data_IF_622924830586
#
_entry.id   IF_622924830586
#
_cell.length_a   1.000
_cell.length_b   1.000
_cell.length_c   1.000
_cell.angle_alpha   90.00
_cell.angle_beta   90.00
_cell.angle_gamma   90.00
#
_symmetry.space_group_name_H-M   'P 1'
#
loop_
_entity.id
_entity.type
_entity.pdbx_description
1 polymer ?
#
# COMPACT_ATOMS: atom_id res chain seq x y z
N UNK A 1 6.66 53.82 -16.41
CA UNK A 1 7.50 54.95 -15.75
C UNK A 1 6.46 55.24 -14.29
N UNK A 2 6.35 54.65 -13.55
CA UNK A 2 6.04 55.18 -11.39
C UNK A 2 5.97 53.86 -10.99
N UNK A 3 7.11 53.32 -9.56
CA UNK A 3 7.33 52.52 -8.77
C UNK A 3 6.36 52.83 -7.92
N UNK A 4 5.28 52.62 -7.38
CA UNK A 4 4.73 52.39 -6.01
C UNK A 4 5.64 51.41 -4.58
N UNK A 5 6.50 51.98 -4.28
CA UNK A 5 6.50 51.90 -2.99
C UNK A 5 5.86 51.78 -1.76
N UNK A 6 4.99 50.27 -1.11
CA UNK A 6 4.09 50.78 0.41
C UNK A 6 5.37 50.98 1.52
N UNK A 7 5.33 51.93 2.12
CA UNK A 7 5.87 52.04 3.27
C UNK A 7 4.68 51.49 4.58
N UNK A 8 5.65 49.98 4.97
CA UNK A 8 4.63 49.30 6.21
C UNK A 8 4.75 50.31 7.73
N UNK A 9 3.96 50.96 8.26
CA UNK A 9 4.31 51.95 9.06
C UNK A 9 4.00 50.56 10.59
N UNK A 10 5.05 50.34 11.44
CA UNK A 10 4.64 49.71 12.67
C UNK A 10 4.55 50.44 13.65
N UNK A 11 3.17 50.49 14.47
CA UNK A 11 2.96 51.37 15.22
C UNK A 11 3.26 50.47 16.86
N UNK A 12 4.53 50.62 17.55
CA UNK A 12 4.31 50.57 18.58
C UNK A 12 3.11 50.83 19.79
N UNK A 13 2.76 50.76 20.39
CA UNK A 13 1.98 50.99 21.43
C UNK A 13 2.86 50.72 22.58
N UNK A 14 3.00 51.48 23.46
CA UNK A 14 3.77 51.43 24.80
C UNK A 14 2.22 51.25 26.07
N UNK A 15 2.89 50.15 26.30
CA UNK A 15 1.70 49.09 27.59
C UNK A 15 2.36 50.36 28.98
N UNK A 16 1.91 51.26 29.68
CA UNK A 16 2.25 51.65 30.86
C UNK A 16 2.34 50.66 31.93
N UNK A 17 3.76 50.69 32.58
CA UNK A 17 4.34 49.49 34.05
C UNK A 17 3.44 49.64 34.91
N UNK A 18 2.25 49.51 35.09
CA UNK A 18 1.41 49.85 36.26
C UNK A 18 0.58 48.62 36.29
N UNK A 19 0.41 47.57 35.70
CA UNK A 19 -0.77 46.23 35.84
C UNK A 19 0.48 44.97 36.03
N UNK A 20 1.58 45.06 36.80
CA UNK A 20 2.06 44.28 37.68
C UNK A 20 1.48 43.26 38.79
N UNK A 21 0.29 42.92 38.87
CA UNK A 21 -0.19 42.13 40.00
C UNK A 21 -1.32 41.29 39.83
N UNK A 22 -1.13 39.92 40.32
CA UNK A 22 -2.18 39.21 40.28
C UNK A 22 -2.97 38.36 39.19
N UNK A 23 -2.18 37.68 38.22
CA UNK A 23 -2.43 36.44 37.59
C UNK A 23 -1.92 35.41 38.43
N UNK A 24 -2.10 34.39 39.78
CA UNK A 24 -1.89 33.29 40.24
C UNK A 24 -2.15 32.48 38.98
N UNK A 25 -1.30 31.93 38.33
CA UNK A 25 -1.26 30.34 37.31
C UNK A 25 -1.16 29.25 38.25
N UNK A 26 -2.44 28.95 38.94
CA UNK A 26 -2.69 28.10 40.06
C UNK A 26 -4.36 27.26 39.78
N UNK A 27 -4.50 27.17 38.64
CA UNK A 27 -5.59 26.08 38.39
C UNK A 27 -6.04 26.15 36.92
N UNK A 28 -5.34 25.54 35.83
CA UNK A 28 -5.63 25.05 35.09
C UNK A 28 -5.17 23.86 35.05
N UNK A 29 -5.82 22.70 35.43
CA UNK A 29 -5.53 21.12 35.26
C UNK A 29 -6.19 21.09 33.60
N UNK A 30 -5.36 21.00 32.63
CA UNK A 30 -5.68 20.45 31.26
C UNK A 30 -4.79 21.14 30.33
N UNK A 31 -3.73 20.62 30.85
CA UNK A 31 -2.61 20.71 29.14
C UNK A 31 -2.78 18.92 29.14
N UNK A 32 -4.04 18.43 28.51
CA UNK A 32 -3.56 17.24 28.10
C UNK A 32 -2.66 17.24 26.67
N UNK A 33 -1.57 17.01 27.57
CA UNK A 33 -0.55 16.67 26.04
C UNK A 33 -1.42 15.60 25.22
N UNK A 34 -1.38 16.02 23.83
CA UNK A 34 -1.49 15.28 23.08
C UNK A 34 -0.11 14.75 22.19
N UNK A 35 0.50 14.36 22.81
CA UNK A 35 1.18 13.28 22.57
C UNK A 35 0.32 11.79 21.94
N UNK A 36 -0.11 12.53 20.73
CA UNK A 36 -0.06 11.16 19.20
C UNK A 36 0.97 10.86 19.05
N UNK A 37 1.95 10.12 19.63
CA UNK A 37 2.53 9.11 19.44
C UNK A 37 1.83 8.25 18.38
N UNK A 38 2.44 8.29 17.31
CA UNK A 38 2.11 7.28 15.97
C UNK A 38 1.99 5.98 17.22
N UNK A 39 1.08 5.33 17.27
CA UNK A 39 1.09 3.93 17.43
C UNK A 39 2.12 3.58 16.03
N UNK A 40 3.31 3.25 16.84
CA UNK A 40 4.20 2.14 16.31
C UNK A 40 3.25 0.83 16.04
N UNK A 41 2.83 0.82 14.49
CA UNK A 41 2.05 -0.41 14.14
C UNK A 41 2.80 -1.70 14.15
N UNK A 42 3.28 -2.82 15.08
CA UNK A 42 3.82 -3.66 15.26
C UNK A 42 3.70 -4.69 14.23
N UNK A 43 4.45 -5.12 13.43
CA UNK A 43 4.91 -6.29 12.20
C UNK A 43 3.98 -7.58 13.15
N UNK A 44 3.38 -8.13 13.05
CA UNK A 44 3.32 -9.61 14.21
C UNK A 44 3.50 -11.03 12.97
N UNK A 45 3.82 -11.67 14.05
CA UNK A 45 4.61 -12.97 12.93
C UNK A 45 2.84 -13.99 13.52
N UNK A 46 3.40 -14.99 12.01
CA UNK A 46 2.32 -15.63 12.44
C UNK A 46 2.71 -17.20 11.97
N UNK A 47 2.09 -17.93 13.44
CA UNK A 47 2.47 -19.60 12.87
C UNK A 47 1.60 -20.35 11.83
N UNK A 48 1.41 -19.62 10.59
CA UNK A 48 0.78 -20.49 9.74
C UNK A 48 1.66 -19.97 8.47
N UNK A 49 1.76 -21.03 7.29
CA UNK A 49 2.68 -21.22 6.24
C UNK A 49 1.72 -20.85 4.97
N UNK A 50 2.12 -20.04 4.02
CA UNK A 50 1.14 -20.64 2.47
C UNK A 50 2.17 -21.89 2.26
N UNK A 51 2.30 -23.20 1.43
CA UNK A 51 3.14 -24.52 1.16
C UNK A 51 4.00 -24.24 0.57
N UNK A 52 4.25 -23.12 -0.55
CA UNK A 52 4.32 -22.77 -1.63
C UNK A 52 5.48 -21.69 -1.42
N UNK A 53 5.75 -21.27 0.05
CA UNK A 53 6.26 -19.80 0.52
C UNK A 53 7.38 -20.49 1.38
N UNK A 54 8.55 -20.73 0.80
CA UNK A 54 9.29 -21.61 2.13
C UNK A 54 9.48 -20.03 3.46
N UNK A 55 8.87 -19.20 3.47
CA UNK A 55 9.25 -17.95 4.52
C UNK A 55 8.15 -17.83 5.63
N UNK A 56 8.35 -17.36 6.52
CA UNK A 56 7.71 -16.98 7.93
C UNK A 56 6.50 -15.43 7.33
N UNK A 57 5.29 -15.47 7.91
CA UNK A 57 4.74 -14.78 7.02
C UNK A 57 4.33 -13.61 8.33
N UNK A 58 4.06 -12.50 7.65
CA UNK A 58 4.51 -11.02 8.97
C UNK A 58 2.80 -10.12 9.10
N UNK A 59 1.99 -10.01 9.88
CA UNK A 59 0.82 -9.08 9.73
C UNK A 59 1.34 -7.45 9.93
N UNK A 60 1.07 -6.43 8.99
CA UNK A 60 1.40 -5.26 8.84
C UNK A 60 -0.37 -4.80 8.63
N UNK A 61 -0.82 -3.92 9.59
CA UNK A 61 -2.05 -3.29 9.42
C UNK A 61 -2.79 -4.52 9.50
N UNK A 62 -3.47 -4.77 11.08
CA UNK A 62 -4.24 -5.98 11.55
C UNK A 62 -5.16 -6.32 10.22
N UNK A 63 -5.90 -7.68 9.68
CA UNK A 63 -6.93 -7.53 8.92
C UNK A 63 -8.27 -7.92 10.02
N UNK A 64 -9.10 -7.67 9.43
CA UNK A 64 -10.66 -7.98 10.52
C UNK A 64 -10.97 -9.82 10.45
N UNK A 65 -10.42 -10.80 9.31
CA UNK A 65 -10.11 -11.74 9.09
C UNK A 65 -9.14 -12.32 8.09
N UNK A 66 -8.51 -13.27 8.37
CA UNK A 66 -7.60 -14.05 7.54
C UNK A 66 -7.75 -16.02 7.45
N UNK A 67 -7.09 -15.92 6.41
CA UNK A 67 -7.68 -17.91 6.10
C UNK A 67 -6.08 -18.16 5.30
N UNK A 68 -5.55 -18.94 5.84
CA UNK A 68 -4.25 -19.74 4.73
C UNK A 68 -4.48 -21.13 5.40
N UNK A 69 -4.57 -21.77 3.42
CA UNK A 69 -4.70 -22.77 3.19
C UNK A 69 -3.97 -23.27 2.38
N UNK A 70 -3.24 -24.33 2.59
CA UNK A 70 -1.98 -25.02 1.47
C UNK A 70 -1.63 -23.54 0.31
N UNK A 71 -2.34 -23.61 -0.77
CA UNK A 71 -1.16 -22.38 -1.66
C UNK A 71 -2.39 -21.10 -1.92
N UNK A 72 -3.38 -21.04 -0.76
CA UNK A 72 -4.23 -20.19 -0.90
C UNK A 72 -4.57 -19.20 0.57
N UNK A 73 -4.66 -18.10 0.02
CA UNK A 73 -4.65 -16.89 1.23
C UNK A 73 -6.12 -16.35 1.18
N UNK A 74 -6.81 -15.64 2.07
CA UNK A 74 -8.15 -14.96 1.92
C UNK A 74 -7.79 -14.07 2.81
N UNK A 75 -7.75 -12.21 2.66
CA UNK A 75 -7.61 -11.30 3.66
C UNK A 75 -8.89 -10.62 3.44
N UNK A 76 -9.51 -10.38 4.84
CA UNK A 76 -11.02 -9.54 4.93
C UNK A 76 -10.31 -8.24 5.81
N UNK A 77 -10.57 -7.34 4.91
CA UNK A 77 -10.58 -5.34 5.13
C UNK A 77 -11.30 -5.26 5.89
N UNK A 78 -11.25 -4.36 7.01
CA UNK A 78 -12.60 -3.16 6.79
C UNK A 78 -12.76 -2.27 5.74
N UNK A 79 -13.99 -1.92 6.17
CA UNK A 79 -14.68 -0.48 4.97
C UNK A 79 -13.17 0.60 5.90
N UNK A 80 -13.15 1.90 4.66
CA UNK A 80 -12.42 3.09 4.93
C UNK A 80 -10.86 2.38 5.54
N UNK A 81 -10.17 1.54 4.55
CA UNK A 81 -8.82 0.97 4.50
C UNK A 81 -8.16 1.45 3.15
N UNK A 82 -7.25 1.36 2.78
CA UNK A 82 -6.42 1.77 1.54
C UNK A 82 -5.07 2.45 1.84
N UNK A 83 -4.03 1.75 0.86
CA UNK A 83 -2.89 1.82 0.75
C UNK A 83 -2.89 2.55 -0.75
N UNK A 84 -2.28 4.37 -0.57
CA UNK A 84 -2.50 5.05 -1.36
C UNK A 84 -1.71 6.66 -0.92
N UNK A 85 -0.97 7.21 -1.75
CA UNK A 85 -0.20 8.43 -1.23
C UNK A 85 -0.81 9.52 -2.14
N UNK A 86 -1.55 9.76 -1.90
CA UNK A 86 -2.05 11.33 -3.05
C UNK A 86 -0.93 11.98 -3.85
N UNK A 87 -0.97 11.66 -5.36
CA UNK A 87 0.24 12.98 -5.99
C UNK A 87 0.10 14.44 -5.47
N UNK A 88 -1.10 14.75 -5.12
CA UNK A 88 -1.25 15.92 -4.84
C UNK A 88 -0.74 16.24 -3.73
N UNK A 89 -0.61 15.45 -2.58
CA UNK A 89 -0.44 15.35 -1.07
C UNK A 89 -0.78 15.63 -0.46
N UNK A 90 -2.41 15.68 -0.35
CA UNK A 90 -2.97 15.89 0.27
C UNK A 90 -3.93 14.92 1.32
N UNK A 91 -3.83 13.66 0.65
CA UNK A 91 -4.04 12.63 1.76
C UNK A 91 -3.06 11.36 1.40
N UNK A 92 -2.60 10.93 2.65
CA UNK A 92 -1.84 9.29 2.78
C UNK A 92 -2.30 8.51 3.69
N UNK A 93 -2.70 7.50 2.94
CA UNK A 93 -3.40 6.27 3.90
C UNK A 93 -2.96 5.58 3.47
N UNK A 94 -2.53 4.69 4.10
CA UNK A 94 -1.58 3.40 4.79
C UNK A 94 -1.97 2.24 5.71
N UNK A 95 -3.29 2.46 5.83
CA UNK A 95 -3.86 1.34 6.57
C UNK A 95 -4.31 0.08 6.33
N UNK A 96 -4.10 -0.25 4.99
CA UNK A 96 -4.48 -1.57 4.56
C UNK A 96 -4.09 -2.61 5.17
N UNK A 97 -4.83 -3.67 5.67
CA UNK A 97 -4.08 -4.72 5.77
C UNK A 97 -3.14 -5.89 5.03
N UNK A 98 -2.03 -6.00 5.43
CA UNK A 98 -1.15 -6.22 4.76
C UNK A 98 -0.13 -7.74 5.27
N UNK A 99 -0.46 -8.84 4.53
CA UNK A 99 0.41 -9.88 5.41
C UNK A 99 1.51 -10.14 4.48
N UNK A 100 2.90 -10.28 4.34
CA UNK A 100 3.73 -10.20 4.41
C UNK A 100 4.77 -11.22 4.92
N UNK A 101 5.87 -11.42 3.89
CA UNK A 101 7.44 -12.23 4.27
C UNK A 101 8.46 -11.23 3.43
N UNK A 102 9.68 -12.04 3.69
CA UNK A 102 10.88 -11.33 3.61
C UNK A 102 11.40 -12.25 2.47
N UNK A 103 11.50 -12.03 1.25
CA UNK A 103 11.97 -12.67 -0.07
C UNK A 103 13.41 -12.89 -0.11
N UNK A 104 14.24 -13.75 -0.74
CA UNK A 104 15.25 -13.56 -2.01
C UNK A 104 15.21 -12.22 -2.49
N UNK A 105 16.58 -12.04 -2.56
CA UNK A 105 16.69 -10.56 -3.52
C UNK A 105 16.40 -10.44 -5.09
N UNK A 106 15.99 -12.24 -5.62
CA UNK A 106 15.80 -12.21 -6.89
C UNK A 106 14.67 -13.99 -6.68
N UNK A 107 13.28 -12.94 -7.20
CA UNK A 107 12.34 -13.78 -7.00
C UNK A 107 11.00 -13.73 -8.51
N UNK A 108 10.40 -15.01 -8.33
CA UNK A 108 8.82 -14.61 -9.35
C UNK A 108 8.08 -15.01 -8.26
N UNK A 109 7.02 -14.73 -7.74
CA UNK A 109 5.80 -15.16 -7.38
C UNK A 109 4.51 -14.54 -8.07
N UNK A 110 3.60 -15.50 -7.85
CA UNK A 110 2.08 -15.15 -8.71
C UNK A 110 1.52 -15.86 -7.99
N UNK A 111 -0.29 -15.39 -8.34
CA UNK A 111 -0.91 -15.71 -8.13
C UNK A 111 -2.57 -15.77 -8.46
N UNK A 112 -3.66 -16.44 -8.21
CA UNK A 112 -4.61 -15.95 -9.13
C UNK A 112 -5.73 -15.42 -8.10
N UNK A 113 -5.69 -14.16 -8.50
CA UNK A 113 -6.36 -13.26 -7.97
C UNK A 113 -7.86 -12.75 -7.89
N UNK A 114 -8.43 -12.70 -6.90
CA UNK A 114 -10.22 -12.89 -7.33
C UNK A 114 -10.77 -12.50 -5.89
N UNK A 115 -12.19 -11.64 -5.92
CA UNK A 115 -13.05 -10.91 -4.92
C UNK A 115 -14.06 -10.68 -5.46
N UNK A 116 -15.31 -10.65 -4.56
CA UNK A 116 -16.54 -9.97 -4.49
C UNK A 116 -16.61 -8.62 -4.62
N UNK A 117 -16.10 -8.12 -6.10
CA UNK A 117 -15.90 -6.65 -5.93
C UNK A 117 -17.22 -5.72 -6.24
N UNK A 118 -17.99 -5.01 -5.05
CA UNK A 118 -19.09 -4.48 -5.09
C UNK A 118 -18.99 -2.94 -5.14
N UNK A 119 -18.30 -2.70 -4.52
CA UNK A 119 -17.87 -1.02 -4.12
C UNK A 119 -16.66 -0.86 -5.39
N UNK A 120 -16.61 0.72 -5.85
CA UNK A 120 -15.46 1.27 -6.34
C UNK A 120 -14.22 1.46 -5.06
N UNK A 121 -13.37 0.82 -5.58
CA UNK A 121 -11.65 0.27 -5.12
C UNK A 121 -12.04 -0.55 -4.04
N UNK A 122 -12.74 -1.43 -4.38
CA UNK A 122 -12.56 -2.81 -3.92
C UNK A 122 -10.89 -3.55 -4.64
N UNK A 123 -10.51 -3.91 -3.58
CA UNK A 123 -8.90 -4.43 -4.09
C UNK A 123 -8.45 -5.52 -3.52
N UNK A 124 -7.94 -6.49 -3.88
CA UNK A 124 -7.05 -7.30 -3.63
C UNK A 124 -5.63 -7.33 -4.60
N UNK A 125 -4.74 -7.02 -3.74
CA UNK A 125 -3.55 -7.01 -4.46
C UNK A 125 -2.05 -7.44 -3.58
N UNK A 126 -0.95 -7.71 -4.98
CA UNK A 126 0.29 -8.28 -4.74
C UNK A 126 1.08 -7.38 -4.65
N UNK A 127 1.77 -7.21 -3.34
CA UNK A 127 2.10 -5.79 -2.56
C UNK A 127 3.65 -6.08 -2.65
N UNK A 128 4.87 -4.93 -2.88
CA UNK A 128 5.94 -4.70 -2.47
C UNK A 128 6.34 -3.32 -1.41
N UNK A 129 6.74 -3.66 -0.56
CA UNK A 129 6.86 -3.05 0.82
C UNK A 129 7.92 -2.75 1.35
N UNK A 130 8.55 -1.44 1.29
CA UNK A 130 9.49 -1.24 2.59
C UNK A 130 9.31 -0.56 3.60
N UNK A 131 8.26 0.66 3.30
CA UNK A 131 7.62 1.60 4.21
C UNK A 131 6.50 2.23 4.07
N UNK A 132 6.41 2.88 4.40
CA UNK A 132 4.21 4.37 4.02
C UNK A 132 5.03 4.76 2.70
N UNK A 133 6.59 5.01 2.57
CA UNK A 133 6.85 6.18 1.44
C UNK A 133 7.47 5.16 0.20
N UNK A 134 7.74 4.24 0.27
CA UNK A 134 8.47 3.37 -0.59
C UNK A 134 7.89 2.26 -0.64
N UNK A 135 6.79 1.72 -1.94
CA UNK A 135 5.68 0.62 -1.99
C UNK A 135 5.64 0.38 -3.72
N UNK A 136 5.48 -0.90 -3.79
CA UNK A 136 4.40 -0.89 -4.46
C UNK A 136 3.08 -2.18 -5.16
N UNK A 137 1.68 -2.31 -5.11
CA UNK A 137 0.76 -3.05 -5.65
C UNK A 137 0.12 -2.94 -6.93
N UNK A 138 0.11 -4.14 -7.49
CA UNK A 138 -0.25 -4.66 -8.56
C UNK A 138 -1.22 -5.38 -7.95
N UNK A 139 -2.95 -5.00 -8.83
CA UNK A 139 -4.30 -4.66 -8.29
C UNK A 139 -5.27 -5.35 -9.25
N UNK A 140 -5.86 -6.52 -8.70
CA UNK A 140 -7.35 -6.44 -9.26
C UNK A 140 -8.28 -6.11 -8.30
N UNK A 141 -8.48 -4.48 -9.13
CA UNK A 141 -9.48 -3.75 -8.39
C UNK A 141 -10.72 -3.48 -9.06
N UNK A 142 -11.82 -2.96 -8.45
CA UNK A 142 -12.76 -2.53 -9.00
C UNK A 142 -12.75 -1.06 -9.35
N UNK A 143 -12.74 -0.73 -10.38
CA UNK A 143 -12.55 0.74 -10.71
C UNK A 143 -14.03 1.89 -10.77
N UNK A 144 -13.51 3.06 -11.15
CA UNK A 144 -14.74 4.06 -10.57
C UNK A 144 -16.10 3.78 -11.91
N UNK A 145 -16.18 2.95 -12.79
CA UNK A 145 -17.50 2.26 -13.69
C UNK A 145 -17.58 0.82 -13.15
N UNK A 146 -17.10 0.46 -11.76
CA UNK A 146 -17.34 -0.80 -11.37
C UNK A 146 -17.18 -1.95 -12.24
N UNK A 147 -16.03 -1.70 -13.06
CA UNK A 147 -15.28 -3.22 -14.00
C UNK A 147 -14.36 -3.68 -13.41
N UNK A 148 -13.94 -4.75 -12.97
CA UNK A 148 -12.87 -5.24 -12.26
C UNK A 148 -11.76 -5.28 -13.37
N UNK A 149 -10.31 -4.44 -12.93
CA UNK A 149 -9.61 -3.78 -13.89
C UNK A 149 -8.35 -3.97 -13.12
N UNK A 150 -7.05 -4.30 -13.81
CA UNK A 150 -5.96 -4.38 -13.35
C UNK A 150 -4.82 -2.74 -13.43
N UNK A 151 -4.53 -2.66 -12.18
CA UNK A 151 -3.93 -1.47 -11.80
C UNK A 151 -2.81 -1.74 -11.18
N UNK A 152 -1.69 -0.89 -11.49
CA UNK A 152 -0.16 -1.19 -10.81
C UNK A 152 -0.18 0.77 -10.14
N UNK A 153 0.24 0.55 -8.80
CA UNK A 153 0.32 1.44 -8.25
C UNK A 153 2.34 1.41 -7.83
N UNK A 154 2.98 2.11 -8.09
CA UNK A 154 4.40 2.73 -7.56
C UNK A 154 4.31 4.13 -6.94
N UNK A 155 5.00 3.38 -5.09
CA UNK A 155 5.08 4.75 -4.63
C UNK A 155 6.07 5.18 -4.01
N UNK A 156 6.25 6.47 -4.17
CA UNK A 156 7.90 7.06 -3.97
C UNK A 156 7.88 8.15 -2.99
N UNK A 157 7.21 8.83 -1.88
CA UNK A 157 5.99 9.13 -1.41
C UNK A 157 5.15 9.61 -1.78
N UNK A 158 4.86 9.91 -3.02
CA UNK A 158 3.67 9.98 -3.90
C UNK A 158 3.10 9.06 -4.44
N UNK A 159 2.04 8.26 -4.55
CA UNK A 159 1.73 7.24 -5.37
C UNK A 159 1.58 8.06 -7.25
N UNK A 160 2.31 6.71 -8.24
CA UNK A 160 2.11 7.05 -9.42
C UNK A 160 0.87 5.71 -9.53
N UNK A 161 -0.03 6.03 -9.89
CA UNK A 161 -1.06 4.66 -10.70
C UNK A 161 -1.29 4.83 -12.13
N UNK A 162 -1.66 3.91 -12.21
CA UNK A 162 -1.81 3.32 -14.13
C UNK A 162 -2.82 2.50 -13.72
N UNK A 163 -3.75 2.47 -14.10
CA UNK A 163 -5.29 1.81 -14.93
C UNK A 163 -4.93 1.22 -16.39
N UNK A 164 -4.50 -0.27 -16.06
CA UNK A 164 -4.15 -1.01 -17.32
C UNK A 164 -5.31 -1.55 -17.92
N UNK A 165 -6.03 -2.54 -18.06
CA UNK A 165 -7.22 -3.19 -18.80
C UNK A 165 -8.25 -3.87 -17.67
N UNK A 166 -9.21 -3.94 -18.82
CA UNK A 166 -10.56 -4.66 -18.01
C UNK A 166 -10.34 -6.12 -17.82
N UNK A 167 -10.83 -6.94 -16.80
CA UNK A 167 -10.58 -8.09 -16.60
C UNK A 167 -11.91 -8.84 -16.00
N UNK A 168 -11.92 -10.13 -16.62
CA UNK A 168 -13.08 -10.96 -15.58
C UNK A 168 -13.40 -11.36 -14.31
N UNK A 169 -13.71 -12.13 -13.80
CA UNK A 169 -14.07 -12.26 -12.45
C UNK A 169 -12.47 -12.72 -11.39
N UNK A 170 -11.37 -12.54 -12.24
CA UNK A 170 -10.19 -13.00 -11.74
C UNK A 170 -9.18 -12.92 -12.71
N UNK A 171 -7.83 -12.44 -12.15
CA UNK A 171 -6.96 -12.20 -12.68
C UNK A 171 -5.05 -13.24 -12.65
N UNK A 172 -4.54 -13.72 -13.22
CA UNK A 172 -3.27 -14.49 -12.63
C UNK A 172 -2.07 -13.08 -13.10
N UNK A 173 -2.13 -12.66 -11.71
CA UNK A 173 -0.89 -11.80 -11.97
C UNK A 173 0.59 -12.09 -11.17
N UNK A 174 1.56 -11.99 -11.47
CA UNK A 174 2.62 -12.19 -11.35
C UNK A 174 3.48 -10.93 -11.31
N UNK A 175 4.80 -11.10 -10.44
CA UNK A 175 5.12 -10.02 -9.85
C UNK A 175 7.16 -10.83 -9.97
N UNK A 176 7.92 -10.03 -10.65
CA UNK A 176 9.60 -10.64 -11.00
C UNK A 176 9.62 -9.46 -10.14
N UNK A 177 11.12 -9.95 -9.36
CA UNK A 177 12.24 -8.98 -9.15
C UNK A 177 13.32 -9.52 -9.49
N UNK A 178 14.14 -8.41 -9.35
CA UNK A 178 15.78 -8.94 -9.57
C UNK A 178 16.36 -7.50 -9.14
N UNK A 179 16.85 -7.68 -7.75
CA UNK A 179 17.70 -6.64 -7.41
C UNK A 179 16.29 -5.44 -7.17
N UNK A 180 16.81 -4.25 -7.61
CA UNK A 180 15.59 -3.61 -7.59
C UNK A 180 15.03 -2.95 -8.75
N UNK A 181 14.64 -4.03 -9.90
CA UNK A 181 14.04 -4.19 -11.12
C UNK A 181 12.68 -5.13 -10.43
N UNK A 182 11.88 -4.33 -10.79
CA UNK A 182 10.62 -5.05 -10.57
C UNK A 182 9.43 -5.30 -12.03
N UNK A 183 8.88 -6.41 -12.20
CA UNK A 183 8.27 -6.61 -13.32
C UNK A 183 6.72 -7.17 -12.84
N UNK A 184 5.26 -6.63 -13.13
CA UNK A 184 4.45 -6.85 -13.33
C UNK A 184 3.73 -7.60 -14.68
N UNK A 185 3.16 -9.09 -14.00
CA UNK A 185 2.48 -9.37 -15.59
C UNK A 185 1.14 -9.90 -15.23
N UNK A 186 -0.05 -9.55 -15.95
CA UNK A 186 -0.74 -10.20 -16.35
C UNK A 186 -1.34 -11.39 -17.22
N UNK A 187 -2.63 -12.54 -16.88
CA UNK A 187 -2.95 -13.43 -17.75
C UNK A 187 -4.07 -13.88 -17.43
N UNK A 188 -5.36 -13.86 -18.66
CA UNK A 188 -6.08 -14.32 -18.35
C UNK A 188 -6.34 -15.75 -17.83
N UNK A 189 -5.57 -16.80 -18.70
CA UNK A 189 -5.73 -18.03 -18.72
C UNK A 189 -4.52 -18.97 -18.25
N UNK A 190 -3.48 -18.28 -17.41
CA UNK A 190 -2.12 -18.75 -17.09
C UNK A 190 -1.40 -18.94 -18.03
N UNK A 191 -1.67 -18.79 -19.43
CA UNK A 191 -0.82 -19.13 -20.31
C UNK A 191 0.03 -17.85 -21.55
N UNK A 192 -0.77 -17.39 -21.30
CA UNK A 192 -0.65 -15.83 -22.80
C UNK A 192 -0.09 -14.75 -21.38
N UNK A 193 0.87 -14.09 -21.15
CA UNK A 193 1.62 -12.99 -20.25
C UNK A 193 1.20 -12.01 -21.06
N UNK A 194 1.21 -10.73 -20.51
CA UNK A 194 1.34 -9.07 -21.07
C UNK A 194 1.84 -8.61 -19.99
N UNK A 195 2.88 -7.88 -20.15
CA UNK A 195 3.52 -7.01 -19.39
C UNK A 195 2.70 -5.62 -18.94
N UNK A 196 2.27 -5.92 -17.74
CA UNK A 196 1.99 -4.90 -16.93
C UNK A 196 2.70 -3.55 -17.07
N UNK A 197 3.86 -4.05 -16.43
CA UNK A 197 4.61 -2.61 -16.27
C UNK A 197 6.28 -3.32 -15.71
N UNK A 198 7.24 -2.75 -16.44
CA UNK A 198 8.58 -2.95 -15.93
C UNK A 198 8.77 -1.67 -15.41
N UNK A 199 9.75 -1.59 -13.97
CA UNK A 199 10.06 -0.47 -12.98
C UNK A 199 11.47 -0.73 -12.19
N UNK A 200 11.45 0.43 -11.86
CA UNK A 200 12.93 0.18 -10.62
C UNK A 200 12.28 1.00 -9.43
N UNK A 201 12.40 0.43 -8.07
CA UNK A 201 11.90 0.78 -6.90
C UNK A 201 12.99 0.84 -6.06
N UNK A 202 14.01 1.86 -6.06
CA UNK A 202 14.89 2.46 -5.10
C UNK A 202 14.62 2.11 -3.78
N UNK A 203 15.20 0.68 -3.38
CA UNK A 203 15.02 0.51 -1.51
C UNK A 203 15.79 0.77 -0.95
N UNK A 204 15.68 0.82 -0.25
CA UNK A 204 16.80 1.22 1.26
C UNK A 204 16.77 -0.12 2.29
N UNK A 205 17.46 -1.06 1.77
CA UNK A 205 17.61 -2.19 2.63
C UNK A 205 16.14 -3.22 2.13
N UNK A 206 15.64 -3.98 3.13
CA UNK A 206 15.22 -5.21 2.65
C UNK A 206 13.81 -4.94 2.02
N UNK A 207 13.12 -5.41 1.14
CA UNK A 207 11.71 -5.42 1.20
C UNK A 207 10.84 -6.55 1.62
N UNK A 208 9.98 -6.10 1.85
CA UNK A 208 8.82 -7.14 1.99
C UNK A 208 8.21 -7.57 0.78
N UNK A 209 7.33 -9.05 0.93
CA UNK A 209 6.63 -8.85 -0.18
C UNK A 209 5.64 -9.84 -0.03
N UNK A 210 3.97 -9.45 -0.32
CA UNK A 210 3.03 -10.69 -0.21
C UNK A 210 1.68 -9.91 -0.56
N UNK A 211 0.61 -10.19 0.22
CA UNK A 211 -0.64 -9.97 0.08
C UNK A 211 -1.47 -8.89 0.22
N UNK A 212 -2.45 -8.15 0.17
CA UNK A 212 -2.84 -6.99 0.36
C UNK A 212 -4.65 -7.00 0.21
N UNK A 213 -5.67 -6.72 0.88
CA UNK A 213 -6.81 -6.26 0.31
C UNK A 213 -7.72 -5.12 1.07
N UNK A 214 -7.93 -4.58 0.40
CA UNK A 214 -8.65 -3.06 1.45
C UNK A 214 -9.92 -2.61 0.25
N UNK A 215 -11.02 -2.00 1.09
CA UNK A 215 -12.00 -0.75 0.53
C UNK A 215 -11.75 0.50 1.15
N UNK A 216 -12.02 1.42 0.18
CA UNK A 216 -11.79 2.80 0.13
C UNK A 216 -13.33 3.30 1.23
N UNK A 217 -14.24 2.76 -0.03
CA UNK A 217 -15.61 3.25 1.02
C UNK A 217 -16.43 1.98 1.25
N UNK A 218 -17.55 1.88 1.96
CA UNK A 218 -18.42 0.99 2.61
C UNK A 218 -17.82 0.07 3.82
N UNK A 219 -18.19 -1.52 3.85
CA UNK A 219 -18.34 -1.95 5.16
C UNK A 219 -17.22 -2.65 5.07
N UNK A 220 -16.60 -3.51 3.81
CA UNK A 220 -15.33 -4.01 4.07
C UNK A 220 -15.15 -5.33 2.58
N UNK A 221 -14.00 -5.90 2.51
CA UNK A 221 -13.30 -6.57 1.16
C UNK A 221 -13.07 -7.61 1.46
N UNK A 222 -13.12 -9.00 1.03
CA UNK A 222 -12.37 -9.95 0.83
C UNK A 222 -11.59 -10.34 -0.35
N UNK A 223 -10.15 -10.12 -0.35
CA UNK A 223 -9.72 -10.60 -1.15
C UNK A 223 -8.86 -11.82 -1.01
N UNK A 224 -9.30 -12.51 -2.22
CA UNK A 224 -8.48 -14.42 -2.66
C UNK A 224 -7.40 -14.21 -3.73
N UNK A 225 -6.44 -14.98 -3.41
CA UNK A 225 -5.10 -15.16 -3.39
C UNK A 225 -5.28 -17.19 -3.77
N UNK A 226 -5.10 -17.41 -4.66
CA UNK A 226 -5.11 -18.71 -4.87
C UNK A 226 -4.05 -19.67 -5.76
N UNK A 227 -3.66 -20.63 -6.15
CA UNK A 227 -2.73 -20.96 -6.88
C UNK A 227 -1.26 -20.38 -6.84
N UNK A 228 -1.37 -19.92 -5.36
CA UNK A 228 -0.08 -19.76 -5.39
C UNK A 228 1.33 -20.08 -5.69
N UNK A 229 2.31 -19.29 -6.54
CA UNK A 229 3.54 -20.24 -6.47
C UNK A 229 4.82 -18.84 -6.10
N UNK A 230 5.69 -19.58 -5.78
CA UNK A 230 7.30 -18.98 -5.24
C UNK A 230 8.24 -19.70 -6.06
N UNK A 231 8.98 -18.77 -6.36
CA UNK A 231 10.73 -18.93 -7.07
C UNK A 231 11.23 -18.10 -6.61
N UNK A 232 12.38 -18.57 -5.64
CA UNK A 232 13.71 -17.57 -5.58
C UNK A 232 14.42 -17.64 -7.05
N UNK A 233 13.91 -16.71 -7.61
CA UNK A 233 14.66 -16.95 -8.89
C UNK A 233 13.42 -15.72 -10.11
N UNK A 234 14.61 -14.70 -10.62
CA UNK A 234 14.19 -13.91 -11.44
C UNK A 234 13.99 -14.62 -13.01
N UNK A 235 13.03 -13.98 -13.91
CA UNK A 235 13.30 -14.34 -15.36
C UNK A 235 14.57 -14.12 -15.76
N UNK A 236 14.83 -14.73 -17.14
CA UNK A 236 16.40 -14.35 -17.84
C UNK A 236 16.27 -13.15 -18.63
N UNK A 237 14.59 -12.81 -19.13
CA UNK A 237 14.32 -11.32 -19.43
C UNK A 237 13.01 -10.72 -18.60
N UNK A 238 13.57 -9.61 -17.87
CA UNK A 238 12.52 -9.43 -17.13
C UNK A 238 11.32 -8.46 -18.00
N UNK A 239 11.42 -8.18 -19.07
CA UNK A 239 10.01 -8.31 -19.77
C UNK A 239 9.58 -9.14 -20.45
N UNK A 240 9.91 -10.49 -20.75
CA UNK A 240 9.34 -11.98 -20.82
C UNK A 240 8.86 -13.05 -19.90
N UNK A 241 7.91 -13.23 -19.85
CA UNK A 241 7.15 -14.08 -18.80
C UNK A 241 7.13 -15.25 -19.44
N UNK A 242 8.10 -16.11 -19.27
CA UNK A 242 7.72 -17.25 -19.63
C UNK A 242 7.77 -18.36 -18.18
N UNK A 243 6.69 -19.11 -17.80
CA UNK A 243 6.40 -19.93 -16.77
C UNK A 243 5.90 -21.58 -17.23
N UNK A 244 7.17 -22.29 -17.27
CA UNK A 244 6.79 -23.65 -17.12
C UNK A 244 5.90 -24.48 -16.24
#
# INVERSE_FOLDING_TARGET
MKKLSYLVLFFLLAIPASAQNQFKLSSIPFLLSWHNTPKSFQMTDINKRISTIPHNLIIHNRPVDYEIEKDRISISAAGKTNLFNSPSGKSKVTNAPLILFEPEADFTMSARVTGKLKSVYDVAALVIYQDDDVWAKFCYENSVNLQPTIVSVVTRTFSDDCNSMPVGDYAYMPVVMQGTEYSFFYSSDNKNWLMVRNFNLETKGKVKVGFAAHRSRGDGFTGIFSEIKYQPKALDDMRMLSLE
#
